data_IF_890618461560
#
_entry.id   IF_890618461560
#
_cell.length_a   1.000
_cell.length_b   1.000
_cell.length_c   1.000
_cell.angle_alpha   90.00
_cell.angle_beta   90.00
_cell.angle_gamma   90.00
#
_symmetry.space_group_name_H-M   'P 1'
#
loop_
_entity.id
_entity.type
_entity.pdbx_description
1 polymer ?
#
# COMPACT_ATOMS: atom_id res chain seq x y z
N UNK A 1 -1.69 8.49 -4.69
CA UNK A 1 -0.22 8.26 -5.00
C UNK A 1 0.19 9.60 -6.02
N UNK A 2 -0.20 9.30 -7.46
CA UNK A 2 -0.20 9.82 -8.37
C UNK A 2 -0.98 11.57 -8.52
N UNK A 3 -1.93 11.36 -7.96
CA UNK A 3 -2.69 12.62 -7.96
C UNK A 3 -2.09 14.20 -7.03
N UNK A 4 -1.81 14.82 -7.58
CA UNK A 4 -1.35 16.05 -6.87
C UNK A 4 -2.17 16.94 -5.99
N UNK A 5 -3.15 17.32 -7.27
CA UNK A 5 -4.77 17.57 -6.52
C UNK A 5 -4.88 17.54 -5.11
N UNK A 6 -5.59 18.32 -4.40
CA UNK A 6 -6.55 18.10 -3.01
C UNK A 6 -7.35 17.28 -3.64
N UNK A 7 -7.46 16.03 -3.24
CA UNK A 7 -8.65 15.18 -3.84
C UNK A 7 -10.23 16.07 -3.22
N UNK A 8 -9.95 16.45 -1.95
CA UNK A 8 -11.61 16.84 -1.51
C UNK A 8 -12.21 18.35 -2.47
N UNK A 9 -10.92 19.08 -2.58
CA UNK A 9 -11.48 20.46 -3.32
C UNK A 9 -11.98 19.64 -4.78
N UNK A 10 -11.44 18.95 -5.17
CA UNK A 10 -12.43 17.98 -6.55
C UNK A 10 -13.62 17.57 -6.24
N UNK A 11 -14.13 16.95 -4.86
CA UNK A 11 -15.31 16.35 -4.79
C UNK A 11 -15.97 17.72 -4.85
N UNK A 12 -15.25 18.57 -3.64
CA UNK A 12 -16.10 20.23 -3.42
C UNK A 12 -16.61 20.60 -5.29
N UNK A 13 -15.91 21.07 -5.78
CA UNK A 13 -16.04 21.36 -7.21
C UNK A 13 -17.25 20.38 -7.72
N UNK A 14 -17.34 19.39 -7.65
CA UNK A 14 -18.18 18.72 -8.68
C UNK A 14 -19.08 18.51 -8.24
N UNK A 15 -19.20 18.83 -6.62
CA UNK A 15 -20.75 18.69 -6.30
C UNK A 15 -21.24 20.50 -6.47
N UNK A 16 -20.41 22.05 -6.78
CA UNK A 16 -20.55 22.69 -7.40
C UNK A 16 -20.96 22.87 -8.74
N UNK A 17 -21.31 21.91 -9.61
CA UNK A 17 -21.43 21.64 -10.85
C UNK A 17 -20.12 22.47 -11.55
N UNK A 18 -18.95 23.00 -10.72
CA UNK A 18 -17.63 23.35 -11.63
C UNK A 18 -17.23 22.38 -12.17
N UNK A 19 -16.36 22.59 -12.98
CA UNK A 19 -15.34 21.12 -13.84
C UNK A 19 -13.96 21.09 -12.69
N UNK A 20 -13.30 20.81 -11.87
CA UNK A 20 -12.19 20.51 -11.37
C UNK A 20 -11.13 20.73 -12.14
N UNK A 21 -10.04 21.24 -11.32
CA UNK A 21 -8.78 21.30 -11.90
C UNK A 21 -8.02 19.84 -11.55
N UNK A 22 -7.73 18.42 -12.27
CA UNK A 22 -7.15 17.37 -11.60
C UNK A 22 -5.81 17.99 -12.09
N UNK A 23 -4.42 17.53 -11.35
CA UNK A 23 -2.95 17.60 -11.92
C UNK A 23 -2.50 16.32 -11.37
N UNK A 24 -1.71 15.81 -12.10
CA UNK A 24 -1.17 14.65 -11.86
C UNK A 24 0.23 14.63 -11.70
N UNK A 25 1.66 13.95 -10.63
CA UNK A 25 2.75 13.71 -10.58
C UNK A 25 3.08 12.94 -12.00
N UNK A 26 4.22 13.49 -12.49
CA UNK A 26 5.06 12.55 -13.75
C UNK A 26 5.71 11.76 -12.95
N UNK A 27 5.92 10.72 -13.65
CA UNK A 27 6.52 9.26 -13.17
C UNK A 27 5.46 8.07 -13.14
N UNK A 28 6.40 7.49 -12.48
CA UNK A 28 5.22 6.16 -11.88
C UNK A 28 4.98 5.72 -10.41
N UNK A 29 3.83 5.03 -10.03
CA UNK A 29 3.38 4.45 -8.78
C UNK A 29 3.50 3.41 -8.28
N UNK A 30 3.95 2.50 -7.25
CA UNK A 30 3.70 1.28 -6.92
C UNK A 30 3.27 0.84 -5.81
N UNK A 31 2.30 -0.42 -5.66
CA UNK A 31 1.72 -0.78 -4.25
C UNK A 31 1.69 -2.32 -4.30
N UNK A 32 2.33 -2.63 -3.26
CA UNK A 32 2.41 -3.90 -2.95
C UNK A 32 1.80 -4.56 -1.74
N UNK A 33 0.34 -5.11 -2.00
CA UNK A 33 -0.41 -5.56 -0.77
C UNK A 33 0.30 -6.44 -0.15
N UNK A 34 0.23 -6.64 1.88
CA UNK A 34 0.40 -7.69 2.50
C UNK A 34 -0.12 -8.11 3.14
N UNK A 35 -0.04 -9.62 3.00
CA UNK A 35 -1.42 -10.35 3.63
C UNK A 35 -1.43 -10.95 4.52
N UNK A 36 -2.25 -11.38 4.88
CA UNK A 36 -2.26 -12.98 5.91
C UNK A 36 -2.31 -13.99 4.72
N UNK A 37 -1.46 -14.95 5.47
CA UNK A 37 -1.55 -16.50 5.03
C UNK A 37 -2.56 -16.88 4.99
N UNK A 38 -2.96 -17.86 4.01
CA UNK A 38 -3.96 -18.44 3.73
C UNK A 38 -5.26 -17.34 2.67
N UNK A 39 -5.04 -16.12 2.83
CA UNK A 39 -5.74 -15.34 1.78
C UNK A 39 -5.80 -15.85 0.43
N UNK A 40 -7.22 -15.83 -0.40
CA UNK A 40 -8.33 -14.75 0.07
C UNK A 40 -9.43 -16.14 1.30
N UNK A 41 -8.59 -17.21 1.06
CA UNK A 41 -9.34 -18.82 2.17
C UNK A 41 -9.36 -18.09 3.81
N UNK A 42 -9.40 -19.26 4.18
CA UNK A 42 -9.11 -19.31 5.70
C UNK A 42 -7.84 -17.92 6.29
N UNK A 43 -7.71 -17.58 6.89
CA UNK A 43 -7.11 -17.23 7.31
C UNK A 43 -6.53 -16.55 9.28
N UNK A 44 -5.42 -16.55 9.90
CA UNK A 44 -5.18 -16.35 11.17
C UNK A 44 -5.68 -14.32 11.25
N UNK A 45 -6.19 -14.50 12.43
CA UNK A 45 -6.17 -12.69 12.92
C UNK A 45 -5.93 -12.34 14.47
N UNK A 46 -5.38 -11.38 14.81
CA UNK A 46 -5.25 -10.74 15.90
C UNK A 46 -3.50 -11.38 16.43
N UNK A 47 -2.70 -11.49 14.85
CA UNK A 47 -1.42 -11.87 14.68
C UNK A 47 -0.89 -10.46 15.17
N UNK A 48 0.49 -10.40 15.87
CA UNK A 48 1.20 -9.60 16.34
C UNK A 48 2.03 -8.71 15.10
N UNK A 49 1.88 -7.54 15.22
CA UNK A 49 2.39 -6.66 13.84
C UNK A 49 3.57 -5.77 14.42
N UNK A 50 4.73 -6.22 13.61
CA UNK A 50 5.80 -5.65 13.97
C UNK A 50 6.73 -4.53 12.75
N UNK A 51 6.45 -3.37 12.91
CA UNK A 51 7.03 -2.27 11.89
C UNK A 51 8.42 -1.66 12.38
N UNK A 52 9.23 -2.50 11.16
CA UNK A 52 10.38 -1.46 10.91
C UNK A 52 10.52 -0.24 10.50
N UNK A 53 11.82 0.44 9.65
CA UNK A 53 11.78 1.38 8.90
C UNK A 53 11.26 1.01 6.93
N UNK A 54 10.26 1.57 6.96
CA UNK A 54 10.03 1.29 5.50
C UNK A 54 10.31 2.74 4.58
N UNK A 55 11.31 3.10 4.94
CA UNK A 55 12.22 4.58 4.32
C UNK A 55 11.15 5.32 4.10
N UNK A 56 11.59 6.02 2.58
CA UNK A 56 10.27 6.65 1.75
C UNK A 56 9.00 6.10 1.24
N UNK A 57 8.61 4.88 1.69
CA UNK A 57 7.62 4.50 1.36
C UNK A 57 6.35 4.87 2.11
N UNK A 58 5.17 4.61 1.44
CA UNK A 58 3.91 4.76 2.05
C UNK A 58 3.23 3.79 2.80
N UNK A 59 2.98 3.15 4.13
CA UNK A 59 2.72 2.21 4.69
C UNK A 59 1.12 2.79 4.86
N UNK A 60 -0.24 2.13 3.88
CA UNK A 60 -1.43 2.33 4.07
C UNK A 60 -1.87 1.26 4.95
N UNK A 61 -2.33 1.00 5.78
CA UNK A 61 -3.10 0.55 6.97
C UNK A 61 -4.70 -0.38 6.35
N UNK A 62 -4.64 -1.73 6.21
CA UNK A 62 -6.41 -2.29 6.02
C UNK A 62 -6.81 -2.67 6.93
N UNK A 63 -5.91 -3.80 7.22
CA UNK A 63 -6.78 -5.19 7.87
C UNK A 63 -5.88 -5.27 9.21
N UNK A 64 -5.75 -4.03 9.88
CA UNK A 64 -5.09 -3.61 10.76
C UNK A 64 -5.87 -3.13 12.70
N UNK A 65 -6.09 -3.70 13.32
CA UNK A 65 -7.07 -2.46 14.99
C UNK A 65 -5.37 -2.75 15.76
N UNK A 66 -5.80 -1.78 16.79
CA UNK A 66 -5.23 -1.68 17.93
C UNK A 66 -5.89 -2.90 18.86
N UNK A 67 -5.05 -3.64 19.58
CA UNK A 67 -5.24 -4.47 21.03
C UNK A 67 -4.60 -4.72 22.05
N UNK A 68 -4.70 -3.82 22.70
CA UNK A 68 -4.12 -3.84 24.80
C UNK A 68 -2.76 -3.06 24.33
N UNK A 69 -2.58 -2.01 22.98
CA UNK A 69 -2.18 -1.09 22.68
C UNK A 69 -0.66 -1.86 21.66
N UNK A 70 -0.82 -2.96 21.50
CA UNK A 70 -0.33 -3.56 20.40
C UNK A 70 -1.07 -3.37 19.09
N UNK A 71 -0.70 -3.31 17.76
CA UNK A 71 -0.83 -3.50 16.62
C UNK A 71 -0.84 -5.07 16.52
N UNK A 72 -1.89 -5.30 15.70
CA UNK A 72 -2.42 -6.80 15.12
C UNK A 72 -3.50 -7.15 13.82
N UNK A 73 -3.29 -8.14 13.09
CA UNK A 73 -4.07 -8.21 12.37
C UNK A 73 -5.66 -8.40 12.27
N UNK A 74 -6.46 -7.86 11.55
CA UNK A 74 -7.75 -7.62 12.04
C UNK A 74 -8.37 -8.43 10.63
N UNK A 75 -7.74 -8.05 9.25
CA UNK A 75 -7.96 -8.78 8.04
C UNK A 75 -7.13 -9.42 7.18
N UNK A 76 -7.74 -9.99 6.12
CA UNK A 76 -6.42 -10.96 5.28
C UNK A 76 -5.77 -9.45 4.38
N UNK A 77 -6.19 -8.85 3.84
CA UNK A 77 -5.28 -7.34 3.41
C UNK A 77 -4.81 -7.00 4.61
N UNK A 78 -3.90 -6.63 5.16
CA UNK A 78 -3.53 -6.04 6.45
C UNK A 78 -2.47 -4.70 6.11
N UNK A 79 -1.86 -4.59 5.17
CA UNK A 79 -1.29 -3.51 4.17
C UNK A 79 -1.01 -3.41 2.80
N UNK A 80 -1.37 -2.13 2.60
CA UNK A 80 -0.01 -1.44 1.04
C UNK A 80 0.89 -0.96 1.43
N UNK A 81 2.13 -1.48 0.89
CA UNK A 81 3.26 -0.13 1.07
C UNK A 81 3.73 0.04 -0.46
N UNK A 82 3.71 1.13 -0.46
CA UNK A 82 3.65 2.18 -1.77
C UNK A 82 5.02 3.25 -1.92
N UNK A 83 5.28 3.05 -3.12
CA UNK A 83 5.70 3.93 -3.71
C UNK A 83 6.01 4.80 -4.74
N UNK A 84 6.46 5.91 -5.10
CA UNK A 84 6.58 6.50 -6.25
C UNK A 84 7.66 7.17 -6.79
N UNK A 85 8.16 6.85 -8.34
CA UNK A 85 9.38 7.76 -8.47
C UNK A 85 9.79 7.40 -9.66
N UNK A 86 10.76 7.75 -10.48
CA UNK A 86 10.75 8.11 -12.13
C UNK A 86 10.18 6.74 -12.91
N UNK A 87 10.58 5.74 -12.16
CA UNK A 87 9.98 4.59 -13.00
C UNK A 87 9.65 3.64 -12.66
N UNK A 88 8.84 2.35 -13.03
CA UNK A 88 8.28 1.37 -12.37
C UNK A 88 9.46 0.56 -11.45
N UNK A 89 10.55 0.59 -12.82
CA UNK A 89 11.48 -0.76 -11.84
C UNK A 89 12.07 0.22 -10.37
N UNK A 90 12.40 1.65 -10.37
CA UNK A 90 12.78 1.81 -9.23
C UNK A 90 11.76 1.87 -8.09
N UNK A 91 10.18 2.25 -8.32
CA UNK A 91 9.23 1.92 -7.04
C UNK A 91 9.50 0.33 -6.97
N UNK A 92 9.60 -0.61 -8.05
CA UNK A 92 9.71 -1.81 -7.56
C UNK A 92 11.21 -2.12 -6.80
N UNK A 93 12.10 -1.76 -7.37
CA UNK A 93 13.20 -2.42 -6.47
C UNK A 93 13.35 -1.78 -5.05
N UNK A 94 12.66 -0.75 -4.58
CA UNK A 94 12.74 -0.10 -3.67
C UNK A 94 11.14 -0.44 -2.64
N UNK A 95 10.71 -1.08 -2.85
CA UNK A 95 9.26 -1.72 -2.13
C UNK A 95 10.01 -2.93 -2.02
N UNK A 96 10.36 -3.92 -2.83
CA UNK A 96 11.02 -5.06 -2.61
C UNK A 96 12.30 -5.07 -1.42
N UNK A 97 13.39 -4.38 -1.57
CA UNK A 97 14.25 -3.93 -0.46
C UNK A 97 13.23 -3.05 0.56
N UNK A 98 12.47 -3.19 0.85
CA UNK A 98 11.32 -2.46 2.56
C UNK A 98 10.45 -3.41 2.62
N UNK A 99 10.21 -4.46 1.94
CA UNK A 99 8.66 -5.27 2.37
C UNK A 99 9.12 -5.55 3.45
N UNK A 100 10.48 -6.57 3.81
CA UNK A 100 10.48 -7.15 5.01
C UNK A 100 10.74 -6.18 6.38
N UNK A 101 9.93 -4.69 6.31
CA UNK A 101 10.13 -4.42 7.44
C UNK A 101 9.01 -4.47 7.98
N UNK A 102 7.83 -5.08 7.38
CA UNK A 102 6.43 -5.03 7.77
C UNK A 102 6.54 -6.87 8.07
N UNK A 103 6.55 -7.22 9.60
CA UNK A 103 5.85 -8.56 9.66
C UNK A 103 5.21 -8.81 10.63
N UNK A 104 4.53 -9.89 10.25
CA UNK A 104 3.89 -11.00 11.25
C UNK A 104 3.63 -12.24 11.16
N UNK A 105 2.96 -13.32 11.69
CA UNK A 105 3.29 -14.25 11.52
C UNK A 105 2.07 -14.84 10.30
N UNK A 106 3.02 -15.73 9.67
CA UNK A 106 2.47 -16.03 8.29
C UNK A 106 2.26 -15.08 7.32
N UNK A 107 3.07 -14.15 7.13
CA UNK A 107 2.62 -12.94 6.13
C UNK A 107 3.03 -13.10 4.56
N UNK A 108 2.42 -12.44 4.00
CA UNK A 108 2.67 -12.87 2.73
C UNK A 108 2.44 -11.65 2.00
N UNK A 109 3.05 -11.80 0.70
CA UNK A 109 2.90 -10.95 -0.51
C UNK A 109 3.22 -11.52 -1.78
N UNK A 110 2.77 -10.87 -3.05
CA UNK A 110 3.00 -11.26 -4.32
C UNK A 110 4.97 -10.65 -5.01
N UNK A 111 5.55 -11.44 -5.37
CA UNK A 111 7.18 -11.19 -5.74
C UNK A 111 7.05 -10.33 -7.17
N UNK A 112 5.88 -10.32 -8.02
CA UNK A 112 5.85 -10.25 -9.41
C UNK A 112 4.75 -9.12 -9.81
N UNK A 113 4.75 -7.94 -8.83
CA UNK A 113 4.38 -7.13 -9.10
C UNK A 113 5.02 -5.91 -9.54
N UNK A 114 4.64 -5.25 -10.52
CA UNK A 114 5.43 -4.45 -11.44
C UNK A 114 6.30 -5.16 -12.62
N UNK A 115 6.35 -6.84 -12.70
CA UNK A 115 6.46 -7.23 -13.92
C UNK A 115 6.14 -6.72 -15.07
N UNK A 116 7.02 -6.74 -15.92
CA UNK A 116 6.25 -5.79 -17.47
C UNK A 116 6.42 -7.41 -18.26
N UNK A 117 5.52 -7.89 -18.49
CA UNK A 117 5.24 -8.78 -19.26
C UNK A 117 5.04 -8.38 -20.84
N UNK A 118 6.15 -8.76 -21.55
CA UNK A 118 6.15 -8.40 -22.55
C UNK A 118 5.31 -9.66 -23.55
N UNK A 119 4.30 -9.00 -24.18
CA UNK A 119 3.27 -9.44 -24.84
C UNK A 119 3.47 -10.11 -26.09
#
# INVERSE_FOLDING_TARGET
>A
MQMESDFLEILLSCLEDKKPNIEWNTGASMGVVIASGGYPNAYQKGEKITLGDVGDCKLFHAGTQSLNNELVTSGGRVFSLNYQSKTIDDCKKYIYEKISSVDFSNCIHRTDIGDIYES
#
